data_IF_733135531735
#
_entry.id   IF_733135531735
#
_cell.length_a   1.000
_cell.length_b   1.000
_cell.length_c   1.000
_cell.angle_alpha   90.00
_cell.angle_beta   90.00
_cell.angle_gamma   90.00
#
_symmetry.space_group_name_H-M   'P 1'
#
loop_
_entity.id
_entity.type
_entity.pdbx_description
1 polymer ?
#
# COMPACT_ATOMS: atom_id res chain seq x y z
N UNK A 1 -36.11 -2.12 -9.95
CA UNK A 1 -35.47 -2.54 -8.35
C UNK A 1 -34.29 -1.98 -8.43
N UNK A 2 -34.36 -0.83 -7.88
CA UNK A 2 -32.40 -0.50 -6.98
C UNK A 2 -32.28 -1.79 -5.91
N UNK A 3 -30.73 -1.69 -6.84
CA UNK A 3 -29.66 -2.37 -5.87
C UNK A 3 -29.56 -2.01 -4.44
N UNK A 4 -30.13 -2.56 -3.43
CA UNK A 4 -29.88 -2.58 -1.56
C UNK A 4 -27.89 -1.90 -1.95
N UNK A 5 -27.37 -1.14 -1.97
CA UNK A 5 -26.26 -0.90 -1.37
C UNK A 5 -25.99 -1.60 0.12
N UNK A 6 -25.88 -2.55 -0.15
CA UNK A 6 -25.17 -3.31 1.29
C UNK A 6 -24.21 -2.83 1.88
N UNK A 7 -23.98 -2.41 2.69
CA UNK A 7 -23.14 -1.90 3.37
C UNK A 7 -22.65 -2.34 4.61
N UNK A 8 -21.61 -2.97 5.24
CA UNK A 8 -20.59 -3.85 6.02
C UNK A 8 -20.27 -3.30 7.09
N UNK A 9 -20.66 -3.59 8.28
CA UNK A 9 -20.07 -3.36 9.34
C UNK A 9 -18.66 -3.60 9.75
N UNK A 10 -17.61 -2.81 10.56
CA UNK A 10 -16.59 -3.68 10.90
C UNK A 10 -16.43 -5.09 11.50
N UNK A 11 -17.61 -5.11 12.42
CA UNK A 11 -17.91 -6.35 12.70
C UNK A 11 -18.30 -7.66 12.18
N UNK A 12 -18.54 -7.08 10.77
CA UNK A 12 -19.33 -7.66 9.85
C UNK A 12 -17.89 -8.18 8.84
N UNK A 13 -16.88 -7.09 8.75
CA UNK A 13 -15.82 -7.08 8.37
C UNK A 13 -14.75 -8.11 8.74
N UNK A 14 -14.51 -8.23 10.13
CA UNK A 14 -13.57 -9.04 10.57
C UNK A 14 -14.14 -10.45 10.85
N UNK A 15 -15.38 -10.40 10.84
CA UNK A 15 -16.19 -12.21 10.38
C UNK A 15 -15.99 -12.77 8.97
N UNK A 16 -15.67 -11.87 8.15
CA UNK A 16 -15.35 -12.14 7.03
C UNK A 16 -13.65 -12.24 6.60
N UNK A 17 -13.25 -11.57 7.16
CA UNK A 17 -11.86 -11.42 7.31
C UNK A 17 -11.23 -12.93 8.02
N UNK A 18 -11.64 -13.44 9.51
CA UNK A 18 -11.22 -14.12 10.08
C UNK A 18 -11.49 -15.31 9.47
N UNK A 19 -12.48 -15.82 7.71
CA UNK A 19 -13.43 -16.99 7.45
C UNK A 19 -12.66 -17.17 6.13
N UNK A 20 -11.63 -15.75 5.14
CA UNK A 20 -11.58 -15.66 3.77
C UNK A 20 -9.96 -16.41 3.97
N UNK A 21 -9.82 -16.77 2.70
CA UNK A 21 -8.47 -17.35 2.52
C UNK A 21 -8.27 -17.06 1.46
N UNK A 22 -7.29 -14.88 1.44
CA UNK A 22 -6.74 -14.62 0.77
C UNK A 22 -6.71 -13.17 1.38
N UNK A 23 -6.39 -11.52 0.93
CA UNK A 23 -6.43 -10.44 1.67
C UNK A 23 -7.99 -10.35 1.08
N UNK A 24 -8.63 -9.88 2.87
CA UNK A 24 -9.48 -8.50 2.64
C UNK A 24 -9.44 -7.56 2.85
N UNK A 25 -9.66 -6.16 2.46
CA UNK A 25 -9.81 -5.02 2.97
C UNK A 25 -11.10 -4.22 3.09
N UNK A 26 -11.22 -3.39 3.98
CA UNK A 26 -12.55 -2.51 4.28
C UNK A 26 -12.35 -0.95 3.93
N UNK A 27 -13.29 -0.88 3.19
CA UNK A 27 -13.15 0.47 2.89
C UNK A 27 -14.84 0.86 3.15
N UNK A 28 -14.51 1.86 4.38
CA UNK A 28 -15.78 2.75 5.17
C UNK A 28 -17.04 2.32 4.50
N UNK A 29 -17.61 0.90 5.02
CA UNK A 29 -18.86 -0.22 4.54
C UNK A 29 -18.55 -0.86 3.21
N UNK A 30 -17.63 -0.66 2.48
CA UNK A 30 -17.43 -1.72 1.19
C UNK A 30 -16.11 -2.78 2.02
N UNK A 31 -16.28 -4.10 1.33
CA UNK A 31 -15.24 -4.98 1.43
C UNK A 31 -14.65 -5.65 0.12
N UNK A 32 -13.36 -5.55 0.41
CA UNK A 32 -12.80 -6.06 -1.19
C UNK A 32 -12.02 -6.89 -0.47
N UNK A 33 -12.11 -8.05 -1.81
CA UNK A 33 -11.71 -9.79 -1.37
C UNK A 33 -10.67 -9.40 -2.66
N UNK A 34 -9.63 -9.94 -2.35
CA UNK A 34 -8.21 -10.32 -3.20
C UNK A 34 -7.96 -11.79 -3.20
N UNK A 35 -7.90 -12.36 -4.11
CA UNK A 35 -7.37 -14.03 -3.87
C UNK A 35 -5.69 -13.95 -4.13
N UNK A 36 -5.52 -15.16 -4.29
CA UNK A 36 -3.95 -15.60 -4.15
C UNK A 36 -3.38 -14.60 -5.41
N UNK A 37 -2.08 -13.84 -5.12
CA UNK A 37 -0.99 -12.91 -6.55
C UNK A 37 -0.40 -14.12 -6.68
N UNK A 38 -0.28 -13.36 -7.97
CA UNK A 38 0.72 -14.10 -9.44
C UNK A 38 2.03 -14.23 -8.47
N UNK A 39 3.02 -14.96 -9.00
CA UNK A 39 4.42 -15.31 -9.34
C UNK A 39 5.07 -14.02 -9.37
N UNK A 40 4.86 -13.24 -10.38
CA UNK A 40 5.36 -12.00 -10.51
C UNK A 40 5.03 -10.93 -9.49
N UNK A 41 4.26 -10.83 -9.12
CA UNK A 41 3.52 -10.17 -8.03
C UNK A 41 4.48 -10.33 -6.72
N UNK A 42 4.17 -11.47 -6.37
CA UNK A 42 5.27 -11.81 -5.03
C UNK A 42 6.74 -11.51 -5.06
N UNK A 43 7.36 -12.05 -6.21
CA UNK A 43 8.85 -11.53 -6.90
C UNK A 43 8.67 -9.79 -6.18
N UNK A 44 7.99 -9.18 -7.27
CA UNK A 44 8.33 -7.67 -6.91
C UNK A 44 7.93 -7.30 -5.00
N UNK A 45 7.09 -8.00 -4.75
CA UNK A 45 7.11 -7.25 -3.36
C UNK A 45 8.12 -8.00 -2.54
N UNK A 46 8.79 -9.17 -2.42
CA UNK A 46 9.98 -9.58 -2.07
C UNK A 46 11.04 -9.06 -1.90
N UNK A 47 11.53 -8.49 -3.90
CA UNK A 47 12.51 -7.46 -4.13
C UNK A 47 12.36 -6.54 -3.78
N UNK A 48 10.82 -5.95 -3.56
CA UNK A 48 10.91 -4.02 -2.53
C UNK A 48 11.14 -4.45 -1.61
N UNK A 49 10.57 -5.13 -0.75
CA UNK A 49 11.04 -6.04 0.55
C UNK A 49 12.47 -5.74 1.16
N UNK A 50 13.14 -6.70 0.25
CA UNK A 50 14.58 -6.92 0.26
C UNK A 50 15.67 -5.52 0.57
N UNK A 51 15.01 -4.77 -0.76
CA UNK A 51 15.91 -3.42 -0.89
C UNK A 51 15.37 -2.11 0.02
N UNK A 52 14.58 -2.15 0.28
CA UNK A 52 14.13 -1.42 1.47
C UNK A 52 14.62 -1.65 3.28
N UNK A 53 14.67 -3.09 3.24
CA UNK A 53 15.11 -3.46 4.43
C UNK A 53 16.63 -3.22 4.67
N UNK A 54 17.01 -3.55 3.54
CA UNK A 54 18.81 -3.34 3.39
C UNK A 54 19.08 -1.93 3.61
N UNK A 55 18.56 -0.78 2.91
CA UNK A 55 18.57 0.40 2.90
C UNK A 55 18.35 0.80 4.51
N UNK A 56 16.99 0.64 5.25
CA UNK A 56 16.92 1.10 6.41
C UNK A 56 17.21 0.05 7.45
N UNK A 57 18.34 -0.64 7.25
CA UNK A 57 18.94 -1.56 8.44
C UNK A 57 19.25 -0.35 9.45
N UNK A 58 19.50 0.36 9.23
CA UNK A 58 20.72 1.50 10.74
C UNK A 58 19.38 2.40 10.34
N UNK A 59 18.63 2.85 10.44
CA UNK A 59 17.40 3.59 10.23
C UNK A 59 16.59 3.14 11.30
N UNK A 60 15.27 4.53 11.95
CA UNK A 60 13.98 3.77 12.89
C UNK A 60 13.16 3.56 12.14
N UNK A 61 13.60 3.27 10.73
CA UNK A 61 12.70 2.86 10.33
C UNK A 61 12.28 1.25 9.61
N UNK A 62 11.01 0.35 10.00
CA UNK A 62 10.95 -0.92 9.31
C UNK A 62 10.39 -0.95 8.12
N UNK A 63 10.35 -2.30 7.18
CA UNK A 63 9.28 -2.28 6.25
C UNK A 63 8.51 -3.97 6.69
N UNK A 64 7.42 -3.48 6.13
CA UNK A 64 6.01 -4.69 6.69
C UNK A 64 5.71 -4.94 5.10
N UNK A 65 4.75 -6.00 5.09
CA UNK A 65 4.27 -6.41 3.96
C UNK A 65 2.48 -6.65 4.21
N UNK A 66 1.68 -7.22 3.11
CA UNK A 66 0.53 -7.45 2.96
C UNK A 66 0.00 -8.31 3.78
N UNK A 67 0.55 -8.77 5.12
CA UNK A 67 0.18 -9.17 5.80
C UNK A 67 -0.31 -8.76 7.51
N UNK A 68 0.24 -7.86 7.21
CA UNK A 68 -0.26 -6.47 8.41
C UNK A 68 -0.93 -5.52 7.94
N UNK A 69 -1.66 -5.02 8.58
CA UNK A 69 -3.10 -4.24 8.51
C UNK A 69 -2.71 -2.83 8.63
N UNK A 70 -2.96 -2.00 8.35
CA UNK A 70 -3.18 -0.53 8.36
C UNK A 70 -4.60 0.29 8.56
N UNK A 71 -4.76 0.82 9.86
CA UNK A 71 -6.30 1.55 9.87
C UNK A 71 -5.79 2.74 9.66
N UNK A 72 -6.46 3.76 8.79
CA UNK A 72 -6.94 4.66 8.61
C UNK A 72 -8.47 5.43 9.05
N UNK A 73 -8.33 6.07 10.43
CA UNK A 73 -9.53 6.29 11.04
C UNK A 73 -9.85 7.93 11.55
N UNK A 74 -11.59 8.22 11.25
CA UNK A 74 -11.49 9.77 11.32
C UNK A 74 -12.69 9.31 12.17
N UNK A 75 -13.32 10.77 12.79
CA UNK A 75 -14.94 10.42 13.45
C UNK A 75 -15.66 10.29 12.04
N UNK A 76 -15.59 9.73 10.99
CA UNK A 76 -16.77 9.94 10.08
C UNK A 76 -16.43 8.16 9.01
N UNK A 77 -15.12 8.06 9.06
CA UNK A 77 -14.72 7.06 8.02
C UNK A 77 -13.85 6.20 9.17
N UNK A 78 -13.88 4.78 8.41
CA UNK A 78 -12.90 3.68 8.52
C UNK A 78 -12.99 3.19 7.49
N UNK A 79 -10.97 3.04 7.49
CA UNK A 79 -10.08 2.39 6.24
C UNK A 79 -9.54 1.06 6.99
N UNK A 80 -9.17 -0.05 6.47
CA UNK A 80 -8.53 -1.11 7.00
C UNK A 80 -7.90 -2.12 5.69
N UNK A 81 -6.84 -1.87 5.23
CA UNK A 81 -5.86 -1.85 4.57
C UNK A 81 -4.42 -2.83 4.57
N UNK A 82 -3.99 -3.23 4.08
CA UNK A 82 -2.92 -4.35 3.81
C UNK A 82 -2.17 -3.66 2.79
N UNK A 83 -1.21 -3.26 2.73
CA UNK A 83 -0.50 -2.34 1.60
C UNK A 83 0.31 -3.52 1.27
N UNK A 84 0.90 -3.79 -0.22
CA UNK A 84 1.65 -5.02 -0.56
C UNK A 84 3.24 -4.80 0.08
N UNK A 85 3.65 -3.52 -0.02
CA UNK A 85 4.89 -3.00 0.77
C UNK A 85 4.63 -1.75 1.20
N UNK A 86 5.17 -1.52 2.81
CA UNK A 86 5.21 0.02 3.35
C UNK A 86 6.27 -0.05 4.48
N UNK A 87 6.35 1.64 4.71
CA UNK A 87 7.57 1.58 5.68
C UNK A 87 6.61 2.42 6.57
N UNK A 88 7.35 2.08 8.04
CA UNK A 88 6.51 2.44 9.14
C UNK A 88 7.76 3.10 10.27
N UNK A 89 8.08 4.45 10.56
CA UNK A 89 9.16 4.99 11.38
C UNK A 89 8.74 5.02 12.58
N UNK A 90 9.77 5.19 13.54
CA UNK A 90 9.68 5.23 15.24
C UNK A 90 8.26 6.14 15.31
N UNK A 91 7.89 6.26 16.31
CA UNK A 91 6.37 7.08 16.51
C UNK A 91 5.49 6.42 16.39
N UNK A 92 5.34 5.47 15.52
CA UNK A 92 4.00 4.84 14.71
C UNK A 92 3.30 4.20 15.86
N UNK A 93 1.85 4.59 15.74
CA UNK A 93 1.17 4.29 16.63
C UNK A 93 0.08 2.96 16.60
N UNK A 94 -0.37 2.11 17.21
CA UNK A 94 -1.24 0.92 16.90
C UNK A 94 -1.75 0.15 17.69
N UNK A 95 -2.58 -0.28 17.09
CA UNK A 95 -3.96 -1.39 17.81
C UNK A 95 -4.06 -2.92 17.72
N UNK A 96 -3.53 -3.42 18.88
CA UNK A 96 -3.29 -4.61 18.51
C UNK A 96 -1.61 -4.83 17.87
N UNK A 97 -2.39 -5.73 15.95
CA UNK A 97 -1.27 -5.75 15.56
C UNK A 97 -1.26 -4.81 14.25
N UNK A 98 -2.14 -4.14 14.66
CA UNK A 98 -2.92 -2.94 13.32
C UNK A 98 -1.75 -1.81 13.56
N UNK A 99 -1.44 -1.18 12.80
CA UNK A 99 -0.76 -0.11 12.48
C UNK A 99 -2.00 1.30 12.67
N UNK A 100 -1.93 2.24 13.49
CA UNK A 100 -3.03 3.11 13.47
C UNK A 100 -2.31 4.94 12.79
N UNK A 101 -1.37 4.91 12.50
CA UNK A 101 -0.53 6.02 11.66
C UNK A 101 -0.14 5.52 10.32
N UNK A 102 -0.24 6.65 9.59
CA UNK A 102 -0.08 6.71 8.10
C UNK A 102 1.83 5.99 8.09
N UNK A 103 1.63 4.91 7.25
CA UNK A 103 2.90 4.74 6.57
C UNK A 103 4.05 6.21 6.13
N UNK A 104 5.17 6.05 5.98
CA UNK A 104 5.60 7.00 5.06
C UNK A 104 5.83 6.75 3.73
N UNK A 105 5.88 5.53 3.27
CA UNK A 105 6.16 5.22 1.96
C UNK A 105 5.10 4.19 1.48
N UNK A 106 4.36 3.84 0.41
CA UNK A 106 3.49 2.84 0.59
C UNK A 106 3.80 2.38 -1.36
N UNK A 107 3.98 0.84 -1.76
CA UNK A 107 3.86 0.40 -3.21
C UNK A 107 2.63 -0.70 -2.99
N UNK A 108 1.66 -0.49 -3.80
CA UNK A 108 0.50 -1.20 -4.42
C UNK A 108 1.48 -1.67 -5.64
N UNK A 109 1.35 -3.00 -5.61
CA UNK A 109 1.80 -4.02 -7.13
C UNK A 109 0.24 -3.89 -7.44
N UNK A 110 0.18 -3.36 -9.04
CA UNK A 110 -1.01 -3.61 -9.72
C UNK A 110 -1.21 -4.82 -9.83
N UNK A 111 -2.56 -5.12 -9.89
CA UNK A 111 -3.32 -6.75 -10.43
C UNK A 111 -4.39 -6.31 -10.84
N UNK A 112 -5.00 -7.11 -12.27
CA UNK A 112 -6.24 -6.18 -12.76
C UNK A 112 -7.16 -6.36 -12.01
N UNK A 113 -7.65 -7.26 -10.78
CA UNK A 113 -9.00 -7.23 -9.95
C UNK A 113 -8.53 -5.69 -8.99
N UNK A 114 -7.52 -5.37 -8.51
CA UNK A 114 -7.48 -4.38 -7.60
C UNK A 114 -7.66 -3.48 -8.27
N UNK A 115 -7.45 -3.26 -9.50
CA UNK A 115 -6.13 -2.02 -10.06
C UNK A 115 -7.62 -0.59 -9.76
N UNK A 116 -8.81 -0.94 -10.19
CA UNK A 116 -9.51 0.16 -9.32
C UNK A 116 -9.49 0.59 -8.51
N UNK A 117 -9.41 -0.31 -7.57
CA UNK A 117 -9.23 0.08 -6.13
C UNK A 117 -7.77 0.71 -5.23
N UNK A 118 -6.89 0.48 -6.28
CA UNK A 118 -5.52 0.72 -6.09
C UNK A 118 -5.57 2.24 -6.44
N UNK A 119 -5.97 2.70 -7.73
CA UNK A 119 -5.24 4.05 -8.75
C UNK A 119 -6.53 4.78 -8.35
N UNK A 120 -7.26 4.48 -7.43
CA UNK A 120 -8.76 5.53 -7.29
C UNK A 120 -9.12 5.61 -5.94
N UNK A 121 -9.74 4.89 -4.88
CA UNK A 121 -10.05 4.66 -3.75
C UNK A 121 -8.94 5.03 -2.58
N UNK A 122 -7.57 4.09 -2.88
CA UNK A 122 -6.24 3.90 -1.83
C UNK A 122 -5.87 5.51 -2.00
N UNK A 123 -5.80 5.85 -3.44
CA UNK A 123 -4.75 6.94 -3.67
C UNK A 123 -5.82 8.00 -3.25
N UNK A 124 -6.64 8.01 -2.96
CA UNK A 124 -7.63 8.82 -2.22
C UNK A 124 -7.59 8.91 -0.97
N UNK A 125 -7.30 8.06 0.08
CA UNK A 125 -7.45 7.49 0.91
C UNK A 125 -5.83 8.08 1.31
N UNK A 126 -4.92 7.15 1.00
CA UNK A 126 -3.69 7.88 1.44
C UNK A 126 -3.30 9.07 1.83
N UNK A 127 -3.78 9.75 0.12
CA UNK A 127 -3.74 11.26 0.27
C UNK A 127 -4.10 12.06 1.72
N UNK A 128 -5.19 11.74 1.93
CA UNK A 128 -6.48 12.57 2.68
C UNK A 128 -6.01 12.08 4.37
N UNK A 129 -5.20 10.50 4.72
CA UNK A 129 -4.35 10.68 5.95
C UNK A 129 -2.99 10.70 6.04
N UNK A 130 -2.64 11.39 5.10
CA UNK A 130 -1.16 12.02 5.30
C UNK A 130 -0.35 10.55 4.96
N UNK A 131 -0.32 9.74 3.83
CA UNK A 131 1.01 8.82 3.43
C UNK A 131 1.73 9.70 2.63
N UNK A 132 3.16 10.16 2.73
CA UNK A 132 3.97 10.97 2.45
C UNK A 132 4.09 10.74 0.25
N UNK A 133 4.54 9.21 0.15
CA UNK A 133 4.88 8.52 -0.87
C UNK A 133 4.04 7.61 -1.32
N UNK A 134 3.77 7.81 -2.59
CA UNK A 134 2.30 6.29 -2.79
C UNK A 134 2.88 5.74 -4.05
N UNK A 135 3.19 5.24 -4.23
CA UNK A 135 3.94 4.74 -5.38
C UNK A 135 3.12 3.28 -5.98
N UNK A 136 2.60 3.21 -7.36
CA UNK A 136 1.90 2.20 -8.11
C UNK A 136 2.87 1.54 -8.66
N UNK A 137 2.88 0.05 -8.74
CA UNK A 137 4.13 -0.95 -9.44
C UNK A 137 3.50 -1.98 -10.16
N UNK A 138 3.45 -1.34 -11.83
CA UNK A 138 2.91 -1.96 -12.74
C UNK A 138 4.09 -3.19 -13.05
N UNK A 139 3.44 -4.15 -12.97
CA UNK A 139 3.99 -5.89 -13.24
C UNK A 139 4.82 -5.51 -14.45
N UNK A 140 4.61 -4.67 -15.95
CA UNK A 140 4.91 -4.11 -17.11
C UNK A 140 6.47 -3.77 -16.70
N UNK A 141 6.97 -3.10 -15.79
CA UNK A 141 8.33 -2.71 -15.51
C UNK A 141 8.21 -1.12 -15.69
N UNK A 142 7.22 -0.24 -14.41
CA UNK A 142 7.57 0.80 -14.59
C UNK A 142 6.68 1.23 -12.71
N UNK A 143 6.84 2.20 -12.33
CA UNK A 143 6.39 2.38 -10.92
C UNK A 143 6.20 4.21 -11.50
N UNK A 144 4.78 4.64 -11.30
CA UNK A 144 4.19 5.86 -11.16
C UNK A 144 4.62 6.27 -9.49
N UNK A 145 5.13 7.64 -9.13
CA UNK A 145 5.24 8.04 -7.77
C UNK A 145 4.15 8.79 -7.63
N UNK A 146 3.45 9.17 -6.68
CA UNK A 146 2.56 10.30 -6.35
C UNK A 146 3.68 10.78 -4.70
N UNK A 147 4.11 12.25 -4.59
CA UNK A 147 4.04 12.50 -3.34
C UNK A 147 3.16 13.11 -2.99
N UNK A 148 2.95 13.63 -1.63
CA UNK A 148 2.03 14.38 -0.94
C UNK A 148 2.98 15.63 -0.57
N UNK A 149 2.28 16.86 -1.15
CA UNK A 149 2.76 18.32 -1.38
C UNK A 149 1.82 18.70 -1.33
N UNK A 150 1.56 19.94 -0.09
CA UNK A 150 0.80 20.67 0.55
C UNK A 150 -0.72 20.12 0.59
N UNK A 151 -0.62 19.23 1.03
CA UNK A 151 -1.98 17.85 1.35
C UNK A 151 -2.52 17.57 -0.06
N UNK A 152 -1.53 17.44 -1.27
CA UNK A 152 -2.06 16.97 -2.22
C UNK A 152 -1.15 16.02 -2.69
N UNK A 153 -1.72 14.73 -3.68
CA UNK A 153 -0.54 13.72 -4.38
C UNK A 153 -0.45 14.33 -5.66
N UNK A 154 0.51 14.59 -5.94
CA UNK A 154 1.01 15.28 -7.24
C UNK A 154 1.86 14.24 -8.14
N UNK A 155 2.04 13.57 -8.96
CA UNK A 155 2.86 12.50 -9.49
C UNK A 155 3.94 13.30 -9.53
N UNK A 156 5.29 12.96 -9.07
CA UNK A 156 6.71 13.29 -9.22
C UNK A 156 6.94 12.67 -10.24
N UNK A 157 6.98 11.71 -10.26
CA UNK A 157 8.19 10.96 -10.98
C UNK A 157 7.13 9.35 -11.80
N UNK A 158 7.61 9.42 -13.01
CA UNK A 158 7.13 7.59 -13.69
C UNK A 158 8.17 7.11 -13.99
N UNK A 159 8.96 6.28 -13.38
CA UNK A 159 10.64 5.11 -13.77
C UNK A 159 9.64 4.30 -14.18
N UNK A 160 10.77 3.56 -15.18
CA UNK A 160 10.90 2.76 -15.84
C UNK A 160 11.86 1.99 -15.73
N UNK A 161 11.48 0.43 -16.23
CA UNK A 161 12.49 -0.83 -16.22
C UNK A 161 14.17 -0.07 -15.35
N UNK A 162 15.15 0.29 -16.74
CA UNK A 162 15.78 0.73 -16.56
C UNK A 162 16.43 2.13 -15.77
N UNK A 163 15.80 2.57 -15.19
CA UNK A 163 16.04 3.87 -14.06
C UNK A 163 15.88 3.01 -12.61
N UNK A 164 16.65 3.97 -12.49
CA UNK A 164 16.84 4.02 -10.56
C UNK A 164 15.57 4.51 -9.67
N UNK A 165 14.68 3.80 -9.18
CA UNK A 165 13.96 4.44 -8.02
C UNK A 165 14.18 5.40 -7.47
N UNK A 166 13.77 6.72 -6.56
CA UNK A 166 14.14 7.91 -5.74
C UNK A 166 13.82 8.01 -5.17
N UNK A 167 13.00 7.33 -4.15
CA UNK A 167 12.13 8.11 -2.84
C UNK A 167 12.36 9.37 -2.69
N UNK A 168 10.71 10.65 -2.68
CA UNK A 168 10.91 11.72 -2.02
C UNK A 168 10.92 11.64 -0.48
N UNK A 169 10.13 10.48 -0.27
CA UNK A 169 10.45 10.71 1.35
C UNK A 169 11.73 10.86 2.00
N UNK A 170 12.28 9.80 1.19
CA UNK A 170 13.86 9.37 1.93
C UNK A 170 14.85 9.23 0.73
N UNK A 171 15.42 10.54 0.57
CA UNK A 171 16.44 11.26 -0.65
C UNK A 171 17.29 10.69 -1.19
N UNK A 172 17.76 9.79 -0.08
CA UNK A 172 19.00 8.34 -0.14
C UNK A 172 18.70 7.25 -0.61
N UNK A 173 17.87 7.10 -0.59
CA UNK A 173 16.73 5.93 -1.20
C UNK A 173 17.12 5.63 -2.61
N UNK A 174 18.11 4.74 -3.50
CA UNK A 174 17.58 4.51 -4.66
C UNK A 174 17.92 2.79 -4.67
N UNK A 175 16.70 2.65 -5.46
CA UNK A 175 16.66 1.07 -6.26
C UNK A 175 16.97 0.97 -7.57
N UNK A 176 18.02 0.33 -7.91
CA UNK A 176 17.91 -0.22 -9.29
C UNK A 176 16.57 -0.57 -9.94
N UNK A 177 15.90 -0.65 -10.84
CA UNK A 177 14.27 -1.04 -11.30
C UNK A 177 14.74 -2.31 -12.46
N UNK A 178 15.88 -2.89 -12.50
CA UNK A 178 16.23 -4.47 -13.59
C UNK A 178 16.45 -4.65 -12.22
N UNK A 179 16.46 -4.37 -11.15
CA UNK A 179 16.61 -6.02 -9.62
C UNK A 179 15.21 -6.08 -9.31
N UNK A 180 14.30 -5.30 -9.88
CA UNK A 180 13.04 -5.47 -9.27
C UNK A 180 11.92 -6.52 -10.41
N UNK A 181 12.25 -5.46 -11.53
CA UNK A 181 11.46 -6.61 -12.60
C UNK A 181 12.37 -7.20 -13.46
N UNK A 182 13.27 -8.05 -13.10
CA UNK A 182 13.87 -9.07 -13.98
C UNK A 182 13.01 -10.08 -13.44
N UNK A 183 12.77 -11.29 -14.67
CA UNK A 183 11.99 -12.21 -14.55
C UNK A 183 12.97 -13.52 -15.18
#
# INVERSE_FOLDING_TARGET
MYAKNIYYTEDDFENIQANYNGKAEYSNGYIVLSSNTSIQHNKIISRLNFKLMTFLEKSKCDVYTESIEVIFRNNEEVYKYKPDVFVMCEKSTRQGESFTSAPKIVFEVISRSTATHDYITKLDVYQRFGVLEYNLVEQEGYIVQYSLIDNQYKITNVFKNNDSYISTAFPDLSINLEDIFKF
#
